data_IF_172015606211
#
_entry.id   IF_172015606211
#
_cell.length_a   1.000
_cell.length_b   1.000
_cell.length_c   1.000
_cell.angle_alpha   90.00
_cell.angle_beta   90.00
_cell.angle_gamma   90.00
#
_symmetry.space_group_name_H-M   'P 1'
#
loop_
_entity.id
_entity.type
_entity.pdbx_description
1 polymer ?
#
# COMPACT_ATOMS: atom_id res chain seq x y z
N UNK A 1 2.50 10.94 19.26
CA UNK A 1 1.95 12.08 18.79
C UNK A 1 2.89 12.87 18.32
N UNK A 2 3.50 12.65 16.83
CA UNK A 2 2.41 13.41 16.32
C UNK A 2 2.67 12.31 14.38
N UNK A 3 3.21 10.87 14.41
CA UNK A 3 3.98 10.83 13.28
C UNK A 3 2.78 10.90 12.24
N UNK A 4 1.64 10.53 12.43
CA UNK A 4 0.14 9.97 11.95
C UNK A 4 -0.16 11.70 10.78
N UNK A 5 0.29 12.72 11.33
CA UNK A 5 0.16 14.10 10.73
C UNK A 5 1.07 14.84 10.04
N UNK A 6 2.51 13.86 9.94
CA UNK A 6 3.40 14.35 9.40
C UNK A 6 3.38 14.16 7.73
N UNK A 7 2.14 13.31 7.24
CA UNK A 7 2.19 13.44 5.72
C UNK A 7 1.14 14.54 5.47
N UNK A 8 0.19 14.99 6.44
CA UNK A 8 -0.67 15.93 5.89
C UNK A 8 0.04 17.37 5.80
N UNK A 9 0.73 17.68 6.80
CA UNK A 9 1.53 18.61 6.93
C UNK A 9 2.83 18.75 5.78
N UNK A 10 3.50 18.07 5.47
CA UNK A 10 4.20 18.22 3.90
C UNK A 10 3.27 18.08 2.89
N UNK A 11 1.36 17.46 2.84
CA UNK A 11 1.05 17.85 1.76
C UNK A 11 0.69 19.28 1.65
N UNK A 12 0.39 19.83 2.84
CA UNK A 12 0.12 21.68 2.77
C UNK A 12 0.74 22.04 2.12
N UNK A 13 2.38 21.83 2.80
CA UNK A 13 3.48 22.51 2.43
C UNK A 13 3.74 22.33 1.32
N UNK A 14 3.57 21.10 -0.02
CA UNK A 14 3.88 20.99 -0.28
C UNK A 14 2.88 21.59 -1.77
N UNK A 15 1.64 21.57 -1.67
CA UNK A 15 0.45 22.57 -2.08
C UNK A 15 0.41 24.41 -1.96
N UNK A 16 1.18 24.76 -0.49
CA UNK A 16 1.26 26.02 -0.53
C UNK A 16 2.76 26.10 -1.52
N UNK A 17 3.89 25.19 -1.47
CA UNK A 17 4.85 26.14 -2.48
C UNK A 17 4.89 25.12 -3.87
N UNK A 18 4.04 24.60 -4.27
CA UNK A 18 3.12 24.25 -5.89
C UNK A 18 2.68 25.79 -5.91
N UNK A 19 2.04 26.29 -5.32
CA UNK A 19 1.26 27.38 -5.43
C UNK A 19 2.12 28.80 -5.36
N UNK A 20 3.09 28.53 -4.57
CA UNK A 20 4.03 30.10 -4.49
C UNK A 20 4.66 30.48 -5.67
N UNK A 21 5.14 28.83 -6.10
CA UNK A 21 5.60 28.44 -7.78
C UNK A 21 4.80 28.80 -8.83
N UNK A 22 3.47 28.56 -8.58
CA UNK A 22 2.97 28.79 -9.95
C UNK A 22 2.57 30.55 -9.84
N UNK A 23 2.00 31.03 -8.69
CA UNK A 23 1.98 32.46 -8.55
C UNK A 23 3.46 32.78 -8.99
N UNK A 24 4.54 33.01 -9.07
CA UNK A 24 5.98 33.31 -9.80
C UNK A 24 6.30 33.04 -10.88
N UNK A 25 5.99 32.05 -11.14
CA UNK A 25 6.69 31.50 -12.51
C UNK A 25 5.66 30.89 -13.82
N UNK A 26 4.52 31.20 -12.91
CA UNK A 26 3.32 30.28 -13.77
C UNK A 26 3.01 29.18 -13.88
N UNK A 27 1.49 28.88 -14.05
CA UNK A 27 0.85 27.31 -13.82
C UNK A 27 1.06 26.48 -14.95
N UNK A 28 1.25 27.14 -16.28
CA UNK A 28 1.46 26.48 -17.38
C UNK A 28 2.30 25.35 -17.53
N UNK A 29 3.82 25.38 -17.00
CA UNK A 29 4.91 24.32 -16.50
C UNK A 29 3.93 22.54 -16.33
N UNK A 30 3.31 23.10 -15.21
CA UNK A 30 2.34 22.05 -14.24
C UNK A 30 1.79 21.29 -14.68
N UNK A 31 0.35 22.01 -15.75
CA UNK A 31 -0.31 21.48 -16.12
C UNK A 31 -0.30 20.74 -16.88
N UNK A 32 1.23 20.54 -18.23
CA UNK A 32 1.35 19.67 -19.49
C UNK A 32 2.19 18.82 -18.72
N UNK A 33 3.11 18.85 -17.58
CA UNK A 33 3.25 17.58 -17.16
C UNK A 33 2.56 16.93 -16.40
N UNK A 34 1.76 17.48 -15.49
CA UNK A 34 0.30 16.20 -15.30
C UNK A 34 -0.49 15.96 -16.55
N UNK A 35 -0.69 16.52 -17.27
CA UNK A 35 -1.57 15.57 -18.40
C UNK A 35 -0.59 14.64 -18.81
N UNK A 36 0.35 14.87 -19.21
CA UNK A 36 1.69 14.39 -19.32
C UNK A 36 1.71 13.10 -18.73
N UNK A 37 1.67 13.01 -17.19
CA UNK A 37 2.11 11.85 -16.70
C UNK A 37 0.63 10.82 -16.14
N UNK A 38 -0.36 11.46 -16.64
CA UNK A 38 -2.19 11.10 -16.35
C UNK A 38 -2.11 10.34 -17.70
N UNK A 39 -1.53 11.13 -19.22
CA UNK A 39 -1.25 10.18 -20.13
C UNK A 39 -0.47 9.19 -20.44
N UNK A 40 0.77 9.30 -20.25
CA UNK A 40 0.86 8.39 -19.91
C UNK A 40 0.85 6.75 -19.01
N UNK A 41 0.96 7.37 -17.90
CA UNK A 41 -0.04 6.41 -17.09
C UNK A 41 -1.35 5.14 -17.58
N UNK A 42 -2.19 6.42 -18.17
CA UNK A 42 -3.25 5.15 -18.55
C UNK A 42 -2.72 4.82 -19.75
N UNK A 43 -1.98 5.58 -20.67
CA UNK A 43 -1.39 4.89 -21.78
C UNK A 43 -0.87 3.38 -21.59
N UNK A 44 0.27 3.75 -20.59
CA UNK A 44 0.81 2.29 -20.27
C UNK A 44 0.08 1.11 -19.71
N UNK A 45 -1.09 1.59 -18.83
CA UNK A 45 -1.86 0.29 -18.96
C UNK A 45 -2.45 -0.43 -19.87
N UNK A 46 -3.46 0.97 -20.58
CA UNK A 46 -3.86 0.48 -21.71
C UNK A 46 -2.86 -0.74 -22.85
N UNK A 47 -1.84 0.13 -22.85
CA UNK A 47 -0.79 -0.51 -23.66
C UNK A 47 -0.83 -2.26 -23.27
N UNK A 48 -0.20 -2.58 -21.56
CA UNK A 48 -0.48 -3.75 -21.00
C UNK A 48 -1.75 -4.59 -21.13
N UNK A 49 -2.76 -3.72 -21.08
CA UNK A 49 -4.08 -4.55 -20.96
C UNK A 49 -4.11 -5.42 -22.56
N UNK A 50 -4.18 -4.40 -23.13
CA UNK A 50 -4.41 -4.84 -24.72
C UNK A 50 -3.85 -5.44 -25.73
N UNK A 51 -2.26 -4.99 -25.48
CA UNK A 51 -1.27 -5.80 -26.38
C UNK A 51 -0.49 -6.15 -25.61
N UNK A 52 0.50 -6.14 -24.54
CA UNK A 52 1.78 -6.47 -23.73
C UNK A 52 1.03 -7.81 -23.29
N UNK A 53 -0.37 -7.70 -22.72
CA UNK A 53 -0.72 -9.04 -21.62
C UNK A 53 -0.79 -10.11 -22.20
N UNK A 54 -1.02 -10.13 -23.98
CA UNK A 54 -1.13 -11.33 -24.56
C UNK A 54 0.19 -11.79 -25.11
N UNK A 55 1.24 -11.52 -24.68
CA UNK A 55 2.63 -11.89 -25.18
C UNK A 55 3.01 -13.01 -24.35
N UNK A 56 3.96 -14.07 -25.17
CA UNK A 56 4.40 -15.09 -24.42
C UNK A 56 5.28 -14.95 -23.70
N UNK A 57 5.76 -13.51 -22.69
CA UNK A 57 6.56 -12.59 -22.55
C UNK A 57 6.64 -13.38 -20.98
N UNK A 58 7.30 -13.29 -19.85
CA UNK A 58 8.05 -13.23 -18.50
C UNK A 58 7.38 -11.92 -17.95
N UNK A 59 6.30 -12.07 -16.74
CA UNK A 59 5.97 -11.00 -16.20
C UNK A 59 6.60 -9.49 -15.80
N UNK A 60 8.14 -9.55 -15.66
CA UNK A 60 9.12 -8.80 -15.60
C UNK A 60 9.26 -7.69 -16.74
N UNK A 61 9.52 -8.54 -17.93
CA UNK A 61 9.62 -8.17 -19.32
C UNK A 61 8.14 -7.21 -19.62
N UNK A 62 7.23 -8.15 -19.61
CA UNK A 62 5.82 -7.24 -20.09
C UNK A 62 6.07 -6.06 -18.89
N UNK A 63 5.95 -5.69 -17.80
CA UNK A 63 6.12 -4.44 -17.02
C UNK A 63 7.00 -3.36 -17.53
N UNK A 64 8.51 -4.12 -18.01
CA UNK A 64 9.28 -2.86 -18.34
C UNK A 64 8.74 -2.60 -20.03
N UNK A 65 8.09 -3.51 -20.93
CA UNK A 65 7.80 -2.92 -22.15
C UNK A 65 6.25 -1.76 -21.91
N UNK A 66 5.52 -2.23 -20.81
CA UNK A 66 4.63 -0.88 -20.30
C UNK A 66 4.42 0.26 -20.11
N UNK A 67 5.93 0.26 -19.22
CA UNK A 67 7.07 1.37 -18.71
C UNK A 67 7.29 2.42 -19.57
N UNK A 68 7.63 1.86 -20.69
CA UNK A 68 8.80 2.41 -21.71
C UNK A 68 7.78 2.97 -23.25
N UNK A 69 6.73 1.93 -23.18
CA UNK A 69 5.68 2.13 -24.13
C UNK A 69 4.46 3.68 -22.95
N UNK A 70 4.43 3.34 -22.24
CA UNK A 70 3.96 4.30 -20.79
C UNK A 70 4.96 5.83 -21.33
N UNK A 71 5.81 6.01 -20.75
CA UNK A 71 6.72 6.75 -20.89
C UNK A 71 7.33 7.48 -22.34
N UNK A 72 7.31 6.48 -23.76
CA UNK A 72 6.99 7.05 -24.87
C UNK A 72 5.51 8.34 -24.64
N UNK A 73 4.15 7.22 -24.56
CA UNK A 73 3.07 7.92 -24.73
C UNK A 73 2.94 9.34 -23.70
N UNK A 74 3.46 9.57 -22.17
CA UNK A 74 4.05 10.32 -21.61
C UNK A 74 4.70 11.71 -22.41
N UNK A 75 5.35 11.18 -23.26
CA UNK A 75 6.34 12.44 -23.78
C UNK A 75 5.47 13.22 -24.77
N UNK A 76 4.86 11.83 -25.96
CA UNK A 76 4.35 12.59 -26.59
C UNK A 76 2.73 13.60 -26.09
N UNK A 77 1.89 13.13 -25.29
CA UNK A 77 1.21 13.85 -24.48
C UNK A 77 1.38 15.18 -23.85
N UNK A 78 2.44 14.95 -22.93
CA UNK A 78 3.34 16.13 -22.82
C UNK A 78 3.66 17.28 -23.86
N UNK A 79 4.32 17.19 -24.74
CA UNK A 79 4.53 18.02 -25.61
C UNK A 79 3.27 18.90 -26.43
N UNK A 80 2.12 17.78 -26.70
CA UNK A 80 1.12 18.26 -27.56
C UNK A 80 0.02 18.92 -26.60
N UNK A 81 0.16 18.48 -25.09
CA UNK A 81 -0.54 19.34 -24.19
C UNK A 81 0.33 20.93 -24.40
N UNK A 82 1.43 20.59 -23.78
CA UNK A 82 2.60 22.07 -24.10
C UNK A 82 2.10 22.70 -24.97
N UNK A 83 1.87 22.77 -26.15
CA UNK A 83 1.53 23.41 -27.14
C UNK A 83 -0.03 23.89 -27.28
N UNK A 84 -0.76 22.96 -27.12
CA UNK A 84 -2.27 23.73 -26.93
C UNK A 84 -2.45 25.13 -25.52
N UNK A 85 -1.53 24.32 -24.27
CA UNK A 85 -1.36 24.95 -23.16
C UNK A 85 -1.26 26.42 -23.73
N UNK A 86 0.00 26.51 -24.01
CA UNK A 86 1.06 27.38 -24.29
C UNK A 86 -0.06 28.38 -25.07
N UNK A 87 -0.47 28.21 -26.38
CA UNK A 87 -1.81 28.99 -27.03
C UNK A 87 -3.01 29.42 -26.36
N UNK A 88 -2.83 28.72 -25.30
CA UNK A 88 -4.52 29.18 -24.55
C UNK A 88 -3.89 30.47 -23.53
N UNK A 89 -2.86 29.91 -22.83
CA UNK A 89 -2.58 30.89 -21.41
C UNK A 89 -1.18 31.65 -21.93
N UNK A 90 -0.64 32.19 -22.99
CA UNK A 90 0.05 33.19 -23.14
C UNK A 90 -0.12 34.15 -23.22
N UNK A 91 0.48 35.46 -23.02
CA UNK A 91 -0.17 37.06 -23.12
C UNK A 91 -1.25 37.23 -23.65
N UNK A 92 -1.54 36.65 -24.97
CA UNK A 92 -2.86 36.73 -26.17
C UNK A 92 -3.57 36.00 -25.88
N UNK A 93 -3.11 35.21 -24.88
CA UNK A 93 -4.71 34.28 -25.18
C UNK A 93 -5.45 34.47 -24.28
N UNK A 94 -6.53 33.73 -24.29
CA UNK A 94 -7.97 33.75 -23.35
C UNK A 94 -8.20 33.69 -22.02
N UNK A 95 -7.11 32.60 -21.46
CA UNK A 95 -6.76 32.58 -20.03
C UNK A 95 -5.66 32.89 -19.61
N UNK A 96 -4.76 34.08 -20.57
CA UNK A 96 -3.56 34.39 -19.36
C UNK A 96 -3.72 34.85 -18.04
N UNK A 97 -4.87 35.09 -17.98
CA UNK A 97 -5.02 35.91 -16.21
C UNK A 97 -5.56 34.45 -15.74
N UNK A 98 -5.57 33.24 -15.52
CA UNK A 98 -5.72 32.00 -14.86
C UNK A 98 -3.73 31.34 -14.65
N UNK A 99 -3.05 32.61 -15.80
CA UNK A 99 -1.54 31.65 -16.49
C UNK A 99 -0.62 31.62 -14.85
N UNK A 100 -0.96 33.31 -13.81
CA UNK A 100 0.21 33.35 -13.04
C UNK A 100 -0.65 34.56 -12.16
N UNK A 101 0.20 34.86 -11.12
CA UNK A 101 -0.26 35.52 -10.01
C UNK A 101 -1.62 34.43 -8.86
N UNK A 102 -2.20 35.53 -8.67
CA UNK A 102 -3.27 34.42 -7.66
C UNK A 102 -4.19 33.42 -8.65
N UNK A 103 -4.02 33.98 -9.99
CA UNK A 103 -5.14 33.26 -11.02
C UNK A 103 -4.36 31.57 -11.23
N UNK A 104 -3.17 31.65 -11.42
CA UNK A 104 -2.08 30.65 -11.57
C UNK A 104 -2.02 29.72 -10.14
N UNK A 105 -2.24 30.19 -8.88
CA UNK A 105 -2.22 30.04 -7.45
C UNK A 105 -3.29 28.49 -7.79
N UNK A 106 -4.39 29.48 -7.59
CA UNK A 106 -5.82 28.25 -7.63
C UNK A 106 -5.64 27.44 -8.66
N UNK A 107 -5.44 27.79 -10.21
CA UNK A 107 -5.13 26.30 -10.95
C UNK A 107 -4.21 25.56 -10.75
N UNK A 108 -3.27 25.95 -9.55
CA UNK A 108 -2.36 24.74 -9.51
C UNK A 108 -2.88 23.70 -8.05
N UNK A 109 -3.72 24.58 -7.80
CA UNK A 109 -4.51 23.43 -6.66
C UNK A 109 -4.99 22.19 -7.67
N UNK A 110 -4.78 22.00 -8.54
CA UNK A 110 -5.49 20.65 -9.44
C UNK A 110 -4.06 19.96 -9.74
N UNK A 111 -2.97 20.22 -10.21
CA UNK A 111 -1.50 19.70 -10.23
C UNK A 111 -1.26 19.11 -8.54
N UNK A 112 -1.11 19.91 -7.88
CA UNK A 112 -0.66 20.03 -6.09
C UNK A 112 -1.78 18.57 -5.48
N UNK A 113 -2.66 18.99 -5.64
CA UNK A 113 -4.00 17.50 -5.56
C UNK A 113 -3.42 16.45 -5.64
N UNK A 114 -3.10 16.04 -6.96
CA UNK A 114 -2.74 14.86 -8.23
C UNK A 114 -1.20 14.24 -7.34
N UNK A 115 -0.83 15.08 -7.19
CA UNK A 115 0.82 14.73 -6.33
C UNK A 115 0.74 14.56 -5.49
N UNK A 116 -0.40 14.84 -4.47
CA UNK A 116 -0.82 14.40 -3.04
C UNK A 116 -1.64 13.25 -3.46
N UNK A 117 -1.93 13.02 -3.79
CA UNK A 117 -3.12 11.70 -4.13
C UNK A 117 -1.43 10.45 -4.40
N UNK A 118 -0.72 10.95 -6.02
CA UNK A 118 0.54 10.06 -5.94
C UNK A 118 1.22 9.34 -4.69
N UNK A 119 1.46 10.70 -4.08
CA UNK A 119 2.37 10.74 -2.77
C UNK A 119 1.48 9.60 -1.82
N UNK A 120 0.32 9.65 -1.54
CA UNK A 120 -0.55 9.46 -0.80
C UNK A 120 -0.69 7.71 -0.94
N UNK A 121 -0.81 7.44 -2.39
CA UNK A 121 -0.56 5.73 -3.19
C UNK A 121 0.85 5.36 -2.66
N UNK A 122 1.71 5.78 -2.69
CA UNK A 122 2.90 5.46 -2.65
C UNK A 122 3.23 5.28 -1.08
N UNK A 123 3.04 6.04 -0.21
CA UNK A 123 2.89 5.85 1.09
C UNK A 123 2.05 4.80 1.64
N UNK A 124 0.70 4.41 1.38
CA UNK A 124 -0.21 3.50 1.67
C UNK A 124 0.87 1.94 0.97
N UNK A 125 1.09 2.18 -0.20
CA UNK A 125 1.76 0.82 -0.87
C UNK A 125 2.83 0.59 0.23
N UNK A 126 3.68 1.50 0.10
CA UNK A 126 5.09 1.30 0.79
C UNK A 126 4.34 0.66 2.32
N UNK A 127 3.87 1.66 3.24
CA UNK A 127 3.42 1.15 4.52
C UNK A 127 2.95 -0.16 4.16
N UNK A 128 2.07 -0.53 3.31
CA UNK A 128 1.40 -1.73 3.59
C UNK A 128 2.63 -2.74 3.77
N UNK A 129 4.06 -3.21 2.22
CA UNK A 129 5.30 -3.49 2.41
C UNK A 129 5.73 -3.92 3.54
N UNK A 130 5.64 -2.99 4.06
CA UNK A 130 6.72 -2.56 5.29
C UNK A 130 5.83 -3.00 6.75
N UNK A 131 4.87 -2.95 6.74
CA UNK A 131 4.14 -3.81 7.46
C UNK A 131 3.63 -5.43 7.67
N UNK A 132 3.95 -5.83 6.21
CA UNK A 132 3.77 -7.10 6.06
C UNK A 132 5.15 -8.00 6.12
N UNK A 133 6.32 -7.14 5.89
CA UNK A 133 7.40 -7.18 6.09
C UNK A 133 8.44 -7.48 7.08
N UNK A 134 7.15 -6.77 8.33
CA UNK A 134 7.73 -6.34 10.11
C UNK A 134 7.06 -7.94 10.40
N UNK A 135 5.78 -8.65 9.84
CA UNK A 135 5.02 -9.65 10.13
C UNK A 135 5.78 -10.40 10.07
N UNK A 136 6.49 -10.70 8.93
CA UNK A 136 7.22 -11.45 7.85
C UNK A 136 8.58 -12.29 9.66
N UNK A 137 9.27 -10.86 9.78
CA UNK A 137 10.46 -10.85 10.65
C UNK A 137 10.53 -11.64 11.89
N UNK A 138 8.96 -11.49 12.53
CA UNK A 138 7.94 -12.14 13.68
C UNK A 138 7.80 -13.45 13.76
N UNK A 139 7.28 -14.03 11.90
CA UNK A 139 7.06 -15.20 11.88
C UNK A 139 7.63 -15.96 11.69
N UNK A 140 9.26 -15.79 11.29
CA UNK A 140 10.68 -16.44 10.92
C UNK A 140 11.51 -16.83 12.03
N UNK A 141 11.39 -18.21 12.57
CA UNK A 141 12.16 -19.11 13.03
C UNK A 141 13.50 -18.47 13.82
N UNK A 142 13.89 -18.61 14.65
CA UNK A 142 15.12 -17.72 15.42
C UNK A 142 15.51 -16.36 15.20
N UNK A 143 14.12 -15.60 14.80
CA UNK A 143 14.43 -14.16 14.65
C UNK A 143 14.06 -13.40 15.83
N UNK A 144 13.70 -14.28 16.86
CA UNK A 144 12.01 -13.93 17.86
C UNK A 144 12.86 -12.76 18.62
N UNK A 145 14.30 -12.35 18.65
CA UNK A 145 14.81 -11.99 19.65
C UNK A 145 14.60 -10.40 18.91
N UNK A 146 14.60 -10.33 17.44
CA UNK A 146 13.86 -9.00 16.99
C UNK A 146 13.25 -8.66 17.28
N UNK A 147 11.95 -9.36 17.47
CA UNK A 147 10.80 -8.67 18.33
C UNK A 147 10.77 -7.56 19.31
N UNK A 148 12.12 -8.13 19.92
CA UNK A 148 12.07 -6.99 21.38
C UNK A 148 13.25 -5.94 21.23
N UNK A 149 13.87 -6.24 19.85
CA UNK A 149 14.33 -4.43 19.06
C UNK A 149 13.55 -3.85 18.93
N UNK A 150 12.54 -4.31 18.03
CA UNK A 150 12.08 -3.37 16.73
C UNK A 150 10.46 -3.76 17.24
N UNK A 151 10.21 -2.97 18.60
CA UNK A 151 8.64 -2.83 18.82
C UNK A 151 8.05 -1.40 17.96
N UNK A 152 9.04 -0.67 17.40
CA UNK A 152 8.30 0.32 17.04
C UNK A 152 7.84 0.20 15.68
N UNK A 153 6.92 0.31 15.53
CA UNK A 153 6.37 0.24 13.82
C UNK A 153 6.59 1.34 12.88
N UNK A 154 7.33 0.92 12.00
CA UNK A 154 7.57 2.17 11.06
C UNK A 154 7.10 3.17 10.60
N UNK A 155 7.43 4.32 10.27
CA UNK A 155 6.93 5.46 9.72
C UNK A 155 6.07 5.49 8.56
N UNK A 156 6.33 4.70 7.29
CA UNK A 156 5.35 4.37 6.22
C UNK A 156 4.27 4.21 6.41
N UNK A 157 4.10 2.79 7.44
CA UNK A 157 3.29 2.60 7.84
C UNK A 157 2.15 3.18 8.75
N UNK A 158 2.64 4.04 9.79
CA UNK A 158 2.08 4.83 10.14
C UNK A 158 1.46 5.95 9.73
N UNK A 159 2.11 6.88 8.70
CA UNK A 159 1.72 7.71 7.88
C UNK A 159 0.34 6.93 6.89
N UNK A 160 0.36 5.77 6.45
CA UNK A 160 -0.30 5.23 5.63
C UNK A 160 -1.73 5.32 6.54
N UNK A 161 -1.57 5.03 8.05
CA UNK A 161 -2.88 4.68 8.86
C UNK A 161 -3.34 6.24 9.09
N UNK A 162 -2.90 7.31 9.14
CA UNK A 162 -2.81 8.44 9.37
C UNK A 162 -3.70 9.31 8.09
N UNK A 163 -3.16 9.01 7.01
CA UNK A 163 -3.98 8.75 5.38
C UNK A 163 -5.40 8.41 5.46
N UNK A 164 -5.46 7.20 5.86
CA UNK A 164 -6.68 6.27 5.94
C UNK A 164 -7.81 6.51 6.88
N UNK A 165 -7.36 7.23 7.98
CA UNK A 165 -8.21 7.69 9.19
C UNK A 165 -8.41 9.01 8.78
N UNK A 166 -8.48 10.09 7.89
CA UNK A 166 -8.83 11.09 7.23
C UNK A 166 -10.51 10.40 6.55
N UNK A 167 -11.47 11.58 6.95
CA UNK A 167 -13.27 11.16 6.52
C UNK A 167 -12.92 10.47 5.09
N UNK A 168 -13.48 9.99 4.68
CA UNK A 168 -13.84 9.29 3.05
C UNK A 168 -11.90 8.93 1.80
N UNK A 169 -11.02 9.70 3.02
CA UNK A 169 -10.27 9.27 2.01
C UNK A 169 -9.51 7.70 1.66
N UNK A 170 -9.98 6.99 2.71
CA UNK A 170 -9.80 5.02 2.66
C UNK A 170 -10.25 5.14 0.95
N UNK A 171 -11.55 5.01 1.38
CA UNK A 171 -12.56 4.36 0.13
C UNK A 171 -12.17 5.26 -1.16
N UNK A 172 -12.03 6.73 -1.21
CA UNK A 172 -11.20 7.05 -2.65
C UNK A 172 -9.76 6.07 -2.90
N UNK A 173 -9.01 6.14 -1.77
CA UNK A 173 -7.76 5.39 -2.28
C UNK A 173 -7.83 3.89 -2.94
N UNK A 174 -8.94 3.06 -1.54
CA UNK A 174 -9.60 1.64 -2.12
C UNK A 174 -9.96 1.47 -3.98
N UNK A 175 -10.53 2.67 -4.52
CA UNK A 175 -11.11 2.65 -5.95
C UNK A 175 -9.83 2.56 -6.83
N UNK A 176 -8.53 3.55 -6.38
CA UNK A 176 -7.18 3.58 -7.79
C UNK A 176 -6.31 3.21 -6.84
N UNK A 177 -6.07 2.32 -6.00
CA UNK A 177 -5.17 1.40 -4.90
C UNK A 177 -5.72 0.45 -4.49
N UNK A 178 -5.98 -0.60 -4.76
CA UNK A 178 -6.75 -1.98 -4.67
C UNK A 178 -5.61 -2.67 -3.54
N UNK A 179 -4.41 -2.87 -3.79
CA UNK A 179 -3.46 -3.45 -3.12
C UNK A 179 -2.84 -2.90 -1.19
N UNK A 180 -3.30 -1.92 -1.07
CA UNK A 180 -3.25 -1.31 -0.01
C UNK A 180 -4.95 -1.66 0.83
N UNK A 181 -5.78 -1.81 0.68
CA UNK A 181 -7.13 -1.91 1.16
C UNK A 181 -7.00 -2.84 2.24
N UNK A 182 -7.56 -2.28 3.84
CA UNK A 182 -7.25 -2.82 4.86
C UNK A 182 -7.50 -4.19 4.93
N UNK A 183 -8.72 -5.06 4.06
CA UNK A 183 -9.06 -6.33 4.17
C UNK A 183 -8.03 -7.59 3.73
N UNK A 184 -7.70 -7.18 2.60
CA UNK A 184 -6.90 -8.28 1.67
C UNK A 184 -5.43 -7.24 2.36
N UNK A 185 -5.14 -6.74 3.31
CA UNK A 185 -3.67 -6.75 3.54
C UNK A 185 -3.50 -7.43 5.13
N UNK A 186 -4.75 -7.67 5.81
CA UNK A 186 -5.16 -8.06 7.16
C UNK A 186 -4.97 -9.58 7.06
N UNK A 187 -5.51 -9.39 6.36
CA UNK A 187 -5.72 -11.26 5.57
C UNK A 187 -4.24 -11.73 5.11
N UNK A 188 -4.07 -10.94 4.21
CA UNK A 188 -2.31 -11.58 4.18
C UNK A 188 -1.98 -11.61 5.28
N UNK A 189 -1.69 -10.40 6.27
CA UNK A 189 -0.91 -10.36 7.47
C UNK A 189 -0.95 -11.39 8.55
N UNK A 190 -2.27 -11.74 8.82
CA UNK A 190 -2.32 -12.98 9.51
C UNK A 190 -2.06 -14.71 8.89
N UNK A 191 -2.50 -14.72 7.57
CA UNK A 191 -1.46 -15.31 7.07
C UNK A 191 0.31 -15.38 7.20
N UNK A 192 0.71 -14.64 6.74
CA UNK A 192 2.23 -14.53 7.57
C UNK A 192 2.44 -14.59 8.80
N UNK A 193 1.51 -14.22 9.65
CA UNK A 193 1.57 -14.75 11.01
C UNK A 193 1.68 -16.03 11.47
N UNK A 194 0.81 -16.36 10.97
CA UNK A 194 0.83 -18.08 11.22
C UNK A 194 1.39 -18.85 10.65
N UNK A 195 2.85 -18.82 9.97
CA UNK A 195 3.58 -19.77 10.16
C UNK A 195 4.08 -20.00 11.08
N UNK A 196 4.02 -19.20 12.01
CA UNK A 196 4.50 -19.30 13.40
C UNK A 196 3.97 -19.83 14.56
N UNK A 197 3.57 -21.07 15.26
CA UNK A 197 2.78 -21.73 15.43
C UNK A 197 2.37 -21.10 17.17
N UNK A 198 3.30 -20.25 17.76
CA UNK A 198 2.75 -19.47 18.70
C UNK A 198 1.77 -18.08 18.39
N UNK A 199 2.32 -17.42 17.36
CA UNK A 199 2.13 -16.34 16.71
C UNK A 199 0.23 -17.09 16.39
N UNK A 200 0.28 -17.45 15.61
CA UNK A 200 -1.01 -18.46 14.74
C UNK A 200 -2.04 -18.73 16.08
N UNK A 201 -1.51 -19.57 17.36
CA UNK A 201 -2.16 -20.04 18.53
C UNK A 201 -2.94 -18.78 18.77
N UNK A 202 -2.44 -17.71 18.78
CA UNK A 202 -2.72 -16.70 19.71
C UNK A 202 -3.66 -15.63 19.38
N UNK A 203 -3.20 -15.44 17.78
CA UNK A 203 -4.50 -15.34 17.11
C UNK A 203 -5.36 -15.66 16.78
N UNK A 204 -5.34 -16.88 16.96
CA UNK A 204 -6.50 -18.21 16.39
C UNK A 204 -7.57 -17.83 18.04
N UNK A 205 -7.24 -17.78 18.86
CA UNK A 205 -7.92 -17.79 20.51
C UNK A 205 -8.23 -16.37 20.50
N UNK A 206 -7.53 -15.17 20.21
CA UNK A 206 -7.69 -13.79 20.39
C UNK A 206 -9.38 -13.06 19.82
N UNK A 207 -10.23 -13.03 20.90
CA UNK A 207 -11.57 -12.71 20.38
C UNK A 207 -11.57 -11.74 18.97
N UNK A 208 -10.49 -11.08 18.80
CA UNK A 208 -10.79 -9.95 17.75
C UNK A 208 -10.46 -10.71 16.61
N UNK A 209 -9.07 -11.47 16.46
CA UNK A 209 -8.96 -12.14 15.25
C UNK A 209 -9.64 -13.93 15.27
N UNK A 210 -10.15 -14.44 16.20
CA UNK A 210 -10.98 -15.28 16.52
C UNK A 210 -11.99 -15.77 14.93
N UNK A 211 -12.93 -14.75 14.92
CA UNK A 211 -13.89 -14.96 13.78
C UNK A 211 -13.01 -15.24 12.42
N UNK A 212 -11.81 -14.59 12.34
CA UNK A 212 -11.48 -14.54 10.85
C UNK A 212 -10.70 -15.82 10.74
N UNK A 213 -9.89 -16.00 11.77
CA UNK A 213 -9.33 -17.88 11.88
C UNK A 213 -10.80 -19.07 12.04
N UNK A 214 -11.73 -18.73 12.57
CA UNK A 214 -12.86 -20.04 12.40
C UNK A 214 -13.37 -19.90 11.05
N UNK A 215 -13.43 -18.47 10.37
CA UNK A 215 -13.97 -18.66 8.98
C UNK A 215 -13.19 -19.85 8.05
N UNK A 216 -14.59 -20.49 7.30
CA UNK A 216 -13.89 -21.26 6.26
C UNK A 216 -13.30 -20.98 5.43
N UNK A 217 -12.91 -19.32 5.21
CA UNK A 217 -12.81 -18.90 3.68
C UNK A 217 -11.24 -18.76 4.27
N UNK A 218 -10.59 -18.05 5.44
CA UNK A 218 -9.33 -18.26 6.00
C UNK A 218 -8.83 -19.61 6.29
N UNK A 219 -9.49 -20.84 6.93
CA UNK A 219 -8.96 -22.00 6.77
C UNK A 219 -9.05 -22.45 5.00
N UNK A 220 -9.13 -22.05 3.86
CA UNK A 220 -9.16 -22.71 3.16
C UNK A 220 -7.64 -21.89 2.36
N UNK A 221 -7.68 -20.45 2.67
CA UNK A 221 -6.43 -19.84 2.36
C UNK A 221 -5.29 -20.56 3.06
N UNK A 222 -5.46 -20.65 4.20
CA UNK A 222 -4.23 -21.75 4.89
C UNK A 222 -3.63 -22.72 4.42
N UNK A 223 -4.85 -23.81 3.42
CA UNK A 223 -4.10 -25.10 2.74
C UNK A 223 -3.87 -25.11 1.60
N UNK A 224 -4.13 -23.86 0.95
CA UNK A 224 -3.63 -23.20 -0.52
C UNK A 224 -2.19 -23.37 -0.79
N UNK A 225 -1.74 -24.57 -1.82
CA UNK A 225 -0.72 -24.62 -2.19
C UNK A 225 -0.06 -23.41 -2.76
N UNK A 226 -0.57 -22.63 -3.88
CA UNK A 226 0.07 -21.48 -4.01
C UNK A 226 0.33 -20.44 -3.14
N UNK A 227 -0.81 -19.95 -2.36
CA UNK A 227 -0.30 -18.87 -1.04
C UNK A 227 0.22 -19.69 0.09
N UNK A 228 0.19 -20.77 0.23
CA UNK A 228 1.66 -20.59 0.92
C UNK A 228 2.99 -21.06 0.51
N UNK A 229 3.14 -21.54 -0.86
CA UNK A 229 4.29 -21.23 -1.75
C UNK A 229 4.68 -19.72 -1.57
N UNK A 230 3.42 -18.81 -1.75
CA UNK A 230 4.39 -16.96 -1.93
C UNK A 230 4.28 -16.72 -0.65
N UNK A 231 3.38 -17.63 -0.11
CA UNK A 231 3.95 -16.97 1.62
C UNK A 231 5.31 -17.45 2.52
N UNK A 232 5.61 -18.48 1.41
CA UNK A 232 6.78 -19.06 2.07
C UNK A 232 7.76 -18.42 1.23
N UNK A 233 7.85 -18.27 0.41
CA UNK A 233 9.37 -17.19 -0.90
C UNK A 233 9.26 -16.00 -0.27
N UNK A 234 8.39 -15.18 0.65
CA UNK A 234 8.68 -13.83 0.54
C UNK A 234 7.81 -12.87 0.01
N UNK A 235 6.90 -13.73 -1.01
CA UNK A 235 6.64 -13.06 -2.45
C UNK A 235 5.46 -12.07 -1.84
N UNK A 236 5.38 -11.20 -0.83
CA UNK A 236 3.60 -10.16 -0.72
C UNK A 236 2.80 -9.92 -1.58
N UNK A 237 3.81 -9.07 -2.25
CA UNK A 237 2.94 -8.09 -3.47
C UNK A 237 2.43 -9.10 -4.45
N UNK A 238 2.87 -10.23 -4.32
CA UNK A 238 2.23 -11.37 -5.46
C UNK A 238 1.10 -11.92 -4.30
N UNK A 239 1.00 -12.43 -3.44
CA UNK A 239 0.16 -12.82 -2.35
C UNK A 239 -1.02 -11.55 -2.44
N UNK A 240 -0.92 -10.14 -2.53
CA UNK A 240 -2.10 -9.52 -2.17
C UNK A 240 -2.28 -9.61 -3.51
N UNK A 241 -2.23 -9.99 -4.85
CA UNK A 241 -2.51 -10.23 -6.07
C UNK A 241 -3.30 -11.65 -6.43
N UNK A 242 -3.35 -12.65 -5.42
CA UNK A 242 -4.12 -13.83 -5.54
C UNK A 242 -5.63 -13.36 -5.14
N UNK A 243 -6.15 -13.99 -6.71
CA UNK A 243 -7.50 -14.12 -6.72
C UNK A 243 -8.28 -14.41 -5.43
N UNK A 244 -7.24 -15.43 -4.73
CA UNK A 244 -8.02 -16.29 -3.48
C UNK A 244 -8.52 -15.11 -2.18
N UNK A 245 -7.39 -14.93 -2.42
CA UNK A 245 -7.29 -13.94 -1.10
C UNK A 245 -8.34 -12.92 -1.37
N UNK A 246 -8.51 -12.04 -2.57
CA UNK A 246 -9.45 -11.30 -3.06
C UNK A 246 -10.90 -11.56 -2.88
N UNK A 247 -10.98 -12.62 -3.23
CA UNK A 247 -12.28 -13.08 -2.99
C UNK A 247 -12.73 -13.72 -1.63
N UNK A 248 -11.80 -13.97 -0.56
CA UNK A 248 -11.78 -14.07 0.55
C UNK A 248 -11.88 -12.48 1.73
N UNK A 249 -11.11 -11.46 0.79
CA UNK A 249 -11.14 -10.30 1.69
C UNK A 249 -13.16 -9.52 1.35
N UNK A 250 -13.29 -10.35 0.07
CA UNK A 250 -14.65 -9.88 -0.47
C UNK A 250 -16.06 -10.39 0.07
N UNK A 251 -15.90 -11.34 1.26
CA UNK A 251 -16.55 -12.21 1.82
C UNK A 251 -16.99 -11.44 2.63
N UNK A 252 -18.91 -11.50 2.39
CA UNK A 252 -19.22 -10.49 3.10
C UNK A 252 -19.91 -11.01 4.95
N UNK A 253 -19.00 -11.70 5.29
CA UNK A 253 -19.13 -12.26 7.12
C UNK A 253 -17.98 -11.60 7.06
N UNK A 254 -16.76 -11.77 6.65
CA UNK A 254 -15.42 -11.82 6.65
C UNK A 254 -14.90 -10.28 7.25
N UNK A 255 -15.52 -9.65 5.55
CA UNK A 255 -15.34 -8.13 5.45
C UNK A 255 -15.30 -7.28 6.38
N UNK A 256 -16.68 -7.67 7.17
CA UNK A 256 -16.19 -6.23 8.63
C UNK A 256 -15.06 -6.07 9.48
N UNK A 257 -14.80 -7.61 9.72
CA UNK A 257 -13.99 -7.75 10.92
C UNK A 257 -12.44 -7.77 10.34
N UNK A 258 -11.99 -8.23 9.06
CA UNK A 258 -10.78 -7.52 8.18
C UNK A 258 -10.77 -5.93 8.05
N UNK A 259 -12.07 -5.58 8.10
CA UNK A 259 -11.84 -3.83 7.61
C UNK A 259 -11.06 -3.16 8.67
N UNK A 260 -11.98 -3.48 9.98
CA UNK A 260 -12.10 -2.69 10.95
C UNK A 260 -10.42 -3.00 12.05
N UNK A 261 -9.89 -4.41 11.31
CA UNK A 261 -9.13 -5.25 12.79
C UNK A 261 -7.89 -3.81 12.11
N UNK A 262 -7.23 -3.40 13.69
CA UNK A 262 -5.73 -3.15 13.63
C UNK A 262 -4.60 -3.78 13.84
N UNK A 263 -4.47 -5.06 12.89
CA UNK A 263 -3.41 -5.82 13.27
C UNK A 263 -2.63 -5.76 13.61
N UNK A 264 -1.77 -4.46 13.40
CA UNK A 264 -0.42 -4.18 13.83
C UNK A 264 -0.11 -3.62 15.53
N UNK A 265 -1.34 -3.09 16.02
CA UNK A 265 -1.99 -2.80 17.19
C UNK A 265 -1.74 -3.84 18.00
N UNK A 266 -2.49 -4.86 17.24
CA UNK A 266 -2.69 -6.69 17.99
C UNK A 266 -1.05 -7.13 18.15
N UNK A 267 -0.73 -6.93 17.10
CA UNK A 267 0.65 -7.76 17.39
C UNK A 267 1.50 -6.83 18.06
N UNK A 268 1.62 -5.69 18.28
CA UNK A 268 2.29 -4.68 18.97
C UNK A 268 1.99 -5.70 20.57
N UNK A 269 0.42 -5.41 20.59
CA UNK A 269 0.05 -5.88 22.28
C UNK A 269 0.43 -6.94 22.72
N UNK A 270 0.80 -7.91 21.80
CA UNK A 270 0.65 -9.58 22.06
C UNK A 270 2.53 -9.30 22.14
N UNK A 271 3.52 -8.49 21.36
CA UNK A 271 4.90 -8.92 22.02
C UNK A 271 4.74 -7.91 22.77
N UNK A 272 4.71 -7.40 23.29
CA UNK A 272 4.75 -6.73 24.82
C UNK A 272 4.20 -7.55 26.26
N UNK A 273 3.14 -8.92 25.64
CA UNK A 273 2.57 -9.73 26.18
C UNK A 273 3.80 -10.24 27.28
N UNK A 274 3.20 -10.91 28.26
CA UNK A 274 3.88 -11.95 29.16
C UNK A 274 4.34 -12.95 28.43
N UNK A 275 3.17 -13.35 28.06
CA UNK A 275 3.09 -14.62 26.42
C UNK A 275 4.06 -14.49 26.06
N UNK A 276 4.05 -13.24 24.99
CA UNK A 276 5.56 -13.72 24.27
C UNK A 276 6.69 -13.24 24.67
N UNK A 277 6.73 -13.21 25.68
CA UNK A 277 8.21 -13.34 27.22
C UNK A 277 8.55 -14.97 27.35
N UNK A 278 7.68 -15.07 27.72
CA UNK A 278 7.27 -16.98 27.84
C UNK A 278 7.67 -17.95 26.47
N UNK A 279 7.63 -17.26 25.55
CA UNK A 279 7.70 -17.86 24.59
C UNK A 279 9.65 -17.36 23.94
N UNK A 280 9.86 -16.73 24.41
CA UNK A 280 11.19 -16.11 24.15
C UNK A 280 12.06 -16.96 25.49
N UNK A 281 11.43 -17.48 26.85
CA UNK A 281 12.13 -18.02 27.57
C UNK A 281 12.38 -19.35 27.09
N UNK A 282 11.47 -19.98 26.44
CA UNK A 282 11.17 -21.66 26.00
C UNK A 282 12.47 -21.66 24.81
N UNK A 283 12.62 -20.72 23.70
CA UNK A 283 13.78 -20.87 23.46
C UNK A 283 14.99 -20.56 23.47
N UNK A 284 15.37 -20.21 24.99
CA UNK A 284 16.50 -19.93 25.29
C UNK A 284 17.03 -20.52 26.49
N UNK A 285 16.28 -21.89 26.91
CA UNK A 285 15.84 -22.99 27.60
C UNK A 285 16.26 -24.18 26.97
N UNK A 286 15.88 -24.28 25.50
CA UNK A 286 16.47 -25.78 24.62
C UNK A 286 16.34 -25.55 23.54
N UNK A 287 16.74 -24.35 22.70
CA UNK A 287 17.24 -24.60 21.24
C UNK A 287 16.47 -25.11 20.10
N UNK A 288 16.29 -26.70 20.15
CA UNK A 288 15.80 -28.17 19.78
C UNK A 288 14.43 -28.22 20.60
N UNK A 289 13.80 -27.36 21.74
CA UNK A 289 12.24 -27.99 21.79
C UNK A 289 11.51 -27.21 20.52
N UNK A 290 11.10 -27.94 19.33
CA UNK A 290 9.92 -27.47 18.20
C UNK A 290 9.18 -27.63 19.07
N UNK A 291 8.04 -26.84 19.39
CA UNK A 291 6.89 -26.55 20.04
C UNK A 291 6.02 -27.79 19.26
N UNK A 292 5.56 -28.70 19.76
CA UNK A 292 4.85 -30.09 19.44
C UNK A 292 4.02 -29.41 18.76
N UNK A 293 3.42 -30.12 17.52
CA UNK A 293 2.25 -29.43 16.99
C UNK A 293 1.13 -30.41 17.47
N UNK A 294 0.21 -29.16 18.06
CA UNK A 294 -1.42 -29.42 19.27
C UNK A 294 -1.97 -30.91 18.06
N UNK A 295 -1.69 -30.42 16.87
CA UNK A 295 -2.86 -31.57 16.03
C UNK A 295 -2.13 -33.34 16.07
N UNK A 296 -1.11 -33.51 16.83
CA UNK A 296 -0.60 -34.88 16.81
C UNK A 296 -1.25 -36.06 17.97
N UNK A 297 -2.35 -35.63 18.10
CA UNK A 297 -3.57 -36.44 19.28
C UNK A 297 -4.70 -36.29 18.29
#
# INVERSE_FOLDING_TARGET
>A
MYAEHVFLIFAVILVIGLGVHAWKNGVVGMLWGIIGCVGGLVGGVLLYQFIIAGLGLSFGVKLTLAFFGGLIIYLIVRFTAKALLTGLFEPEGPLHFLSDGFGGFLVSLVPSLFAVVILAIGVRVGGTLVDLRRFELFSTEGRDFLAKNYPKRPLPARWRDGIEDLPNVRDALDIVEPYGRPAERNLVGLLVLSKKPALRRHFAEDPVTKPIFDSVAFQNLLVNEKVQELNTNGERLKMLRQPDIRTAALDTTLRPNLVNLELAAEVDQFLLSREWQDVLESYQRDPNEKLEDPNQK
#
